data_IF_095073846171
#
_entry.id   IF_095073846171
#
_cell.length_a   1.000
_cell.length_b   1.000
_cell.length_c   1.000
_cell.angle_alpha   90.00
_cell.angle_beta   90.00
_cell.angle_gamma   90.00
#
_symmetry.space_group_name_H-M   'P 1'
#
loop_
_entity.id
_entity.type
_entity.pdbx_description
1 polymer ?
#
# COMPACT_ATOMS: atom_id res chain seq x y z
N UNK A 1 -11.38 -6.49 -12.81
CA UNK A 1 -11.69 -5.06 -12.73
C UNK A 1 -11.03 -4.34 -13.48
N UNK A 2 -9.89 -3.92 -13.00
CA UNK A 2 -8.92 -3.08 -13.52
C UNK A 2 -7.77 -3.74 -15.49
N UNK A 3 -8.24 -4.61 -15.67
CA UNK A 3 -8.65 -5.16 -16.83
C UNK A 3 -9.66 -5.14 -17.90
N UNK A 4 -10.74 -4.65 -17.14
CA UNK A 4 -11.65 -4.68 -17.87
C UNK A 4 -12.62 -6.10 -17.77
N UNK A 5 -11.70 -7.38 -16.81
CA UNK A 5 -12.73 -8.67 -17.26
C UNK A 5 -14.06 -8.57 -16.57
N UNK A 6 -14.46 -7.50 -15.29
CA UNK A 6 -15.15 -7.86 -14.46
C UNK A 6 -15.97 -6.00 -14.92
N UNK A 7 -16.73 -5.62 -15.24
CA UNK A 7 -17.69 -4.45 -15.73
C UNK A 7 -18.81 -3.74 -14.99
N UNK A 8 -19.35 -4.41 -14.48
CA UNK A 8 -20.60 -4.55 -13.44
C UNK A 8 -20.47 -5.04 -12.12
N UNK A 9 -20.99 -3.59 -10.81
CA UNK A 9 -20.57 -4.71 -9.88
C UNK A 9 -21.79 -5.63 -9.52
N UNK A 10 -22.56 -5.91 -10.45
CA UNK A 10 -23.71 -7.48 -10.05
C UNK A 10 -22.68 -8.50 -10.58
N UNK A 11 -21.03 -8.74 -11.06
CA UNK A 11 -20.62 -9.48 -12.12
C UNK A 11 -21.06 -10.54 -11.31
N UNK A 12 -21.17 -12.06 -12.03
CA UNK A 12 -21.18 -12.99 -11.04
C UNK A 12 -19.58 -13.75 -10.73
N UNK A 13 -18.72 -12.48 -10.58
CA UNK A 13 -17.17 -13.23 -9.69
C UNK A 13 -17.76 -12.34 -8.85
N UNK A 14 -18.10 -10.92 -8.29
CA UNK A 14 -18.47 -9.80 -7.10
C UNK A 14 -19.41 -10.87 -6.25
N UNK A 15 -20.44 -11.25 -6.91
CA UNK A 15 -21.54 -12.23 -6.24
C UNK A 15 -20.99 -13.10 -5.12
N UNK A 16 -20.39 -14.07 -6.26
CA UNK A 16 -20.05 -15.30 -5.53
C UNK A 16 -18.77 -15.13 -4.57
N UNK A 17 -18.07 -13.84 -4.38
CA UNK A 17 -17.24 -13.18 -2.85
C UNK A 17 -18.34 -12.62 -2.15
N UNK A 18 -19.49 -12.08 -2.50
CA UNK A 18 -20.16 -11.48 -1.59
C UNK A 18 -21.71 -11.75 -1.56
N UNK A 19 -22.08 -13.65 -1.10
CA UNK A 19 -22.94 -14.20 -0.82
C UNK A 19 -24.42 -13.40 -0.22
N UNK A 20 -25.54 -13.32 -0.63
CA UNK A 20 -26.57 -12.16 0.04
C UNK A 20 -26.05 -11.20 0.04
N UNK A 21 -25.52 -10.27 -0.44
CA UNK A 21 -25.33 -8.88 -0.75
C UNK A 21 -26.34 -8.56 -1.74
N UNK A 22 -26.91 -7.91 -1.99
CA UNK A 22 -27.42 -7.34 -3.40
C UNK A 22 -26.82 -5.99 -4.19
N UNK A 23 -26.04 -6.35 -5.01
CA UNK A 23 -24.85 -5.93 -5.68
C UNK A 23 -25.16 -5.23 -6.61
N UNK A 24 -25.02 -3.91 -6.84
CA UNK A 24 -26.09 -3.02 -7.96
C UNK A 24 -25.90 -3.19 -9.43
N UNK A 25 -26.54 -2.72 -10.37
CA UNK A 25 -26.29 -2.95 -11.51
C UNK A 25 -25.64 -1.83 -12.36
N UNK A 26 -24.60 -1.43 -11.86
CA UNK A 26 -23.70 -0.27 -12.26
C UNK A 26 -22.38 -0.30 -13.15
N UNK A 27 -22.04 0.57 -13.64
CA UNK A 27 -20.23 -0.35 -14.55
C UNK A 27 -19.71 0.53 -13.07
N UNK A 28 -18.51 -0.21 -13.04
CA UNK A 28 -17.48 -0.45 -12.26
C UNK A 28 -16.49 0.95 -13.10
N UNK A 29 -16.53 1.82 -12.37
CA UNK A 29 -15.25 3.10 -12.79
C UNK A 29 -14.35 2.78 -12.06
N UNK A 30 -13.05 2.35 -12.60
CA UNK A 30 -11.63 2.04 -11.88
C UNK A 30 -10.88 3.82 -11.85
N UNK A 31 -10.47 3.81 -10.79
CA UNK A 31 -9.15 5.28 -10.19
C UNK A 31 -7.87 4.92 -9.92
N UNK A 32 -6.99 5.21 -10.96
CA UNK A 32 -5.58 5.15 -10.85
C UNK A 32 -4.85 6.25 -10.36
N UNK A 33 -3.96 5.79 -10.42
CA UNK A 33 -2.70 7.34 -10.23
C UNK A 33 -2.40 7.43 -11.35
N UNK A 34 -2.03 8.96 -11.42
CA UNK A 34 -1.32 9.59 -12.85
C UNK A 34 0.00 9.91 -12.70
N UNK A 35 0.65 9.82 -11.67
CA UNK A 35 1.90 10.55 -11.09
C UNK A 35 2.61 8.95 -10.65
N UNK A 36 3.84 8.78 -10.94
CA UNK A 36 4.62 7.74 -10.06
C UNK A 36 4.24 7.69 -8.82
N UNK A 37 3.81 6.11 -8.50
CA UNK A 37 3.25 6.46 -7.28
C UNK A 37 3.48 5.03 -6.23
N UNK A 38 4.00 5.02 -5.38
CA UNK A 38 4.38 3.83 -4.06
C UNK A 38 2.90 3.10 -4.30
N UNK A 39 2.04 3.72 -4.06
CA UNK A 39 0.34 3.13 -3.74
C UNK A 39 0.13 2.09 -5.12
N UNK A 40 0.36 2.15 -6.45
CA UNK A 40 0.23 1.93 -7.73
C UNK A 40 1.13 1.09 -7.71
N UNK A 41 2.61 0.85 -7.27
CA UNK A 41 3.87 0.14 -7.03
C UNK A 41 3.32 -1.35 -6.17
N UNK A 42 2.26 -0.79 -5.16
CA UNK A 42 2.68 -1.92 -3.95
C UNK A 42 1.02 -2.61 -4.44
N UNK A 43 -0.23 -2.23 -4.88
CA UNK A 43 -1.64 -2.24 -5.62
C UNK A 43 -1.23 -3.03 -6.88
N UNK A 44 -0.25 -2.18 -7.99
CA UNK A 44 -0.05 -3.27 -9.16
C UNK A 44 1.02 -4.88 -8.41
N UNK A 45 2.07 -5.11 -7.68
CA UNK A 45 2.51 -5.46 -7.14
C UNK A 45 1.26 -7.05 -6.72
N UNK A 46 0.17 -6.28 -5.65
CA UNK A 46 -0.78 -7.21 -5.54
C UNK A 46 -1.41 -7.67 -6.23
N UNK A 47 -2.06 -7.32 -7.20
CA UNK A 47 -2.51 -7.53 -8.50
C UNK A 47 -1.96 -8.98 -9.28
N UNK A 48 -0.29 -8.49 -9.45
CA UNK A 48 0.64 -9.50 -10.13
C UNK A 48 0.66 -10.45 -9.25
N UNK A 49 0.51 -10.74 -8.14
CA UNK A 49 1.28 -11.90 -7.12
C UNK A 49 -0.15 -12.43 -6.96
N UNK A 50 -1.27 -12.12 -7.03
CA UNK A 50 -2.70 -12.84 -7.54
C UNK A 50 -3.22 -13.44 -8.52
N UNK A 51 -2.44 -12.67 -9.61
CA UNK A 51 -3.15 -13.17 -11.26
C UNK A 51 -2.23 -12.71 -12.25
N UNK A 52 -2.00 -14.34 -12.65
CA UNK A 52 -0.75 -14.47 -13.78
C UNK A 52 -1.43 -13.69 -14.60
N UNK A 53 -2.13 -13.77 -15.66
CA UNK A 53 -2.76 -12.52 -16.31
C UNK A 53 -2.52 -11.09 -15.86
N UNK A 54 -2.37 -10.36 -15.11
CA UNK A 54 -2.53 -9.13 -14.96
C UNK A 54 -0.46 -8.69 -15.09
N UNK A 55 0.43 -9.78 -14.33
CA UNK A 55 1.57 -10.25 -14.39
C UNK A 55 2.15 -9.70 -15.61
N UNK A 56 1.26 -10.87 -16.41
CA UNK A 56 2.28 -11.51 -18.13
C UNK A 56 1.99 -9.74 -18.56
N UNK A 57 0.82 -9.18 -18.39
CA UNK A 57 0.31 -8.10 -19.67
C UNK A 57 0.80 -6.72 -19.32
N UNK A 58 0.31 -6.50 -17.75
CA UNK A 58 0.91 -5.27 -17.10
C UNK A 58 2.04 -5.18 -15.96
N UNK A 59 2.10 -6.19 -14.88
CA UNK A 59 2.93 -6.09 -13.95
C UNK A 59 2.96 -5.37 -12.97
N UNK A 60 3.75 -4.85 -12.38
CA UNK A 60 3.47 -3.88 -11.53
C UNK A 60 5.21 -2.58 -11.70
N UNK A 61 4.62 -1.62 -10.77
CA UNK A 61 5.45 -0.33 -11.07
C UNK A 61 5.04 0.75 -10.44
N UNK A 62 5.96 1.65 -10.05
CA UNK A 62 5.30 3.23 -9.76
C UNK A 62 4.45 3.64 -10.75
N UNK A 63 4.64 3.19 -12.07
CA UNK A 63 3.87 3.58 -13.35
C UNK A 63 3.67 2.63 -14.15
N UNK A 64 2.62 1.99 -14.35
CA UNK A 64 2.02 0.81 -15.18
C UNK A 64 1.29 1.68 -16.19
N UNK A 65 0.76 0.76 -17.79
CA UNK A 65 0.04 0.79 -18.80
C UNK A 65 -1.26 0.33 -18.28
N UNK A 66 -1.91 1.17 -17.72
CA UNK A 66 -3.12 0.73 -17.25
C UNK A 66 -3.81 0.11 -18.05
N UNK A 67 -4.76 -1.24 -18.51
CA UNK A 67 -5.71 -1.50 -19.30
C UNK A 67 -6.43 -0.37 -19.68
N UNK A 68 -7.11 0.18 -21.00
CA UNK A 68 -7.91 1.12 -21.22
C UNK A 68 -9.21 0.25 -21.03
N UNK A 69 -10.24 0.75 -19.58
CA UNK A 69 -11.15 -0.28 -19.54
C UNK A 69 -12.38 1.45 -19.98
N UNK A 70 -13.42 1.10 -19.99
CA UNK A 70 -14.60 2.36 -20.41
C UNK A 70 -14.73 2.72 -18.90
N UNK A 71 -14.52 4.37 -18.65
CA UNK A 71 -15.15 4.97 -17.40
C UNK A 71 -13.43 5.63 -16.68
N UNK A 72 -12.15 4.08 -17.08
CA UNK A 72 -11.40 4.63 -16.14
C UNK A 72 -11.23 6.05 -15.92
N UNK A 73 -10.64 6.66 -14.55
CA UNK A 73 -10.15 8.00 -14.53
C UNK A 73 -8.66 8.22 -13.88
N UNK A 74 -8.00 8.89 -14.21
CA UNK A 74 -6.74 8.99 -13.72
C UNK A 74 -6.43 10.37 -12.18
N UNK A 75 -6.08 10.27 -11.90
CA UNK A 75 -5.88 11.14 -10.33
C UNK A 75 -4.64 11.22 -9.86
N UNK A 76 -4.34 12.29 -9.27
CA UNK A 76 -2.82 12.77 -8.55
C UNK A 76 -2.69 12.46 -7.48
N UNK A 77 -2.22 11.76 -6.62
CA UNK A 77 -2.03 12.13 -5.29
C UNK A 77 -3.24 11.08 -5.10
N UNK A 78 -3.04 10.92 -3.88
CA UNK A 78 -3.82 10.31 -2.64
C UNK A 78 -5.16 11.05 -2.52
N UNK A 79 -5.20 12.19 -2.04
CA UNK A 79 -6.29 13.36 -2.11
C UNK A 79 -6.64 13.54 -3.32
N UNK A 80 -6.25 13.24 -4.74
CA UNK A 80 -7.04 12.78 -6.26
C UNK A 80 -8.14 11.76 -6.48
N UNK A 81 -7.32 10.67 -5.77
CA UNK A 81 -7.80 9.52 -5.48
C UNK A 81 -9.32 9.78 -4.64
N UNK A 82 -8.86 9.79 -3.89
CA UNK A 82 -10.03 10.25 -2.62
C UNK A 82 -11.44 11.30 -3.24
N UNK A 83 -10.81 12.30 -3.73
CA UNK A 83 -11.79 13.09 -3.91
C UNK A 83 -12.75 12.52 -5.46
N UNK A 84 -11.94 11.88 -6.11
CA UNK A 84 -12.20 11.08 -7.65
C UNK A 84 -13.70 9.89 -7.10
N UNK A 85 -13.40 9.29 -6.00
CA UNK A 85 -13.95 8.18 -5.20
C UNK A 85 -15.26 8.97 -4.55
N UNK A 86 -15.27 10.06 -4.31
CA UNK A 86 -15.93 10.49 -3.67
C UNK A 86 -17.08 11.31 -4.22
N UNK A 87 -16.57 11.72 -5.79
CA UNK A 87 -17.16 12.46 -6.40
C UNK A 87 -18.06 11.39 -7.73
N UNK A 88 -17.51 10.11 -7.65
CA UNK A 88 -17.72 8.94 -8.77
C UNK A 88 -18.52 8.00 -8.65
N UNK A 89 -19.71 8.11 -8.01
CA UNK A 89 -20.49 6.86 -7.68
C UNK A 89 -20.31 5.47 -8.08
N UNK A 90 -20.13 4.55 -7.88
CA UNK A 90 -19.48 3.09 -8.82
C UNK A 90 -18.46 2.63 -8.80
N UNK A 91 -16.76 3.75 -8.08
CA UNK A 91 -16.32 3.58 -8.26
C UNK A 91 -15.72 3.01 -7.82
N UNK A 92 -13.82 2.71 -8.28
CA UNK A 92 -12.96 1.67 -7.08
C UNK A 92 -11.43 2.53 -7.22
N UNK A 93 -10.77 2.15 -5.74
CA UNK A 93 -9.34 3.06 -5.80
C UNK A 93 -8.93 2.23 -5.08
N UNK A 94 -7.55 2.64 -4.95
CA UNK A 94 -6.34 2.02 -4.44
C UNK A 94 -5.89 3.06 -3.34
N UNK A 95 -6.21 3.46 -2.29
CA UNK A 95 -5.92 4.66 -1.37
C UNK A 95 -4.93 4.07 -0.42
N UNK A 96 -3.57 5.12 0.24
CA UNK A 96 -3.22 5.46 1.34
C UNK A 96 -3.19 5.16 2.41
N UNK A 97 -3.35 4.17 3.92
CA UNK A 97 -4.24 4.53 4.71
C UNK A 97 -3.66 5.60 5.46
N UNK A 98 -3.07 6.07 5.35
CA UNK A 98 -2.94 7.14 5.96
C UNK A 98 -4.23 8.60 5.25
N UNK A 99 -4.90 8.44 4.67
CA UNK A 99 -5.88 9.08 4.47
C UNK A 99 -7.08 8.25 4.77
N UNK A 100 -7.20 7.23 5.49
CA UNK A 100 -8.31 6.38 6.28
C UNK A 100 -9.25 7.58 7.00
N UNK A 101 -8.96 8.10 7.67
CA UNK A 101 -9.88 9.71 8.06
C UNK A 101 -10.42 9.83 7.46
N UNK A 102 -10.02 10.48 6.22
CA UNK A 102 -11.07 11.44 5.17
C UNK A 102 -11.76 10.39 4.70
N UNK A 103 -11.06 8.75 3.80
CA UNK A 103 -12.47 8.49 3.22
C UNK A 103 -13.45 7.68 4.65
N UNK A 104 -12.91 7.56 5.42
CA UNK A 104 -14.04 7.47 6.76
C UNK A 104 -15.20 8.42 7.35
N UNK A 105 -14.87 9.95 6.78
CA UNK A 105 -15.42 11.30 7.11
C UNK A 105 -16.06 11.38 5.49
N UNK A 106 -15.98 10.87 4.54
CA UNK A 106 -16.56 11.09 3.31
C UNK A 106 -17.64 9.74 3.03
N UNK A 107 -17.41 9.08 3.99
CA UNK A 107 -18.50 7.60 3.91
C UNK A 107 -18.49 6.72 3.11
N UNK A 108 -16.85 6.73 2.28
CA UNK A 108 -16.63 5.61 1.37
C UNK A 108 -16.48 4.55 1.78
N UNK A 109 -16.44 3.04 1.29
CA UNK A 109 -16.62 1.98 1.44
C UNK A 109 -15.10 1.59 1.57
N UNK A 110 -14.91 0.48 2.46
CA UNK A 110 -13.60 -0.25 2.34
C UNK A 110 -13.47 -1.43 2.64
N UNK A 111 -12.91 -1.96 1.38
CA UNK A 111 -13.18 -3.61 0.76
C UNK A 111 -12.20 -4.80 2.00
N UNK A 112 -12.54 -5.66 2.63
CA UNK A 112 -11.87 -6.85 3.08
C UNK A 112 -10.87 -7.57 1.41
N UNK A 113 -9.60 -8.07 1.85
CA UNK A 113 -8.87 -8.61 0.62
C UNK A 113 -8.64 -9.76 1.15
N UNK A 114 -8.82 -10.29 -0.36
CA UNK A 114 -8.51 -12.02 0.18
C UNK A 114 -7.15 -11.85 0.46
N UNK A 115 -6.37 -12.89 1.10
CA UNK A 115 -4.80 -13.18 1.91
C UNK A 115 -4.55 -14.37 1.28
N UNK A 116 -2.93 -14.44 1.25
CA UNK A 116 -2.80 -15.82 0.90
C UNK A 116 -3.13 -17.32 1.35
N UNK A 117 -3.63 -17.05 2.37
CA UNK A 117 -4.12 -17.91 2.71
C UNK A 117 -6.10 -18.58 2.51
N UNK A 118 -6.35 -17.73 1.74
CA UNK A 118 -7.82 -17.74 1.28
C UNK A 118 -8.70 -16.93 2.13
N UNK A 119 -8.36 -16.38 3.36
CA UNK A 119 -9.30 -15.65 3.88
C UNK A 119 -9.20 -13.74 3.64
N UNK A 120 -10.72 -13.83 3.88
CA UNK A 120 -10.98 -11.86 3.49
C UNK A 120 -10.54 -11.35 4.58
N UNK A 121 -9.78 -10.31 4.88
CA UNK A 121 -9.34 -9.99 6.03
C UNK A 121 -9.46 -8.46 5.77
N UNK A 122 -9.75 -7.00 6.94
CA UNK A 122 -9.45 -5.51 6.79
C UNK A 122 -8.18 -5.94 7.09
N UNK A 123 -7.66 -4.27 7.15
CA UNK A 123 -6.96 -3.79 7.34
C UNK A 123 -7.21 -3.25 9.00
N UNK A 124 -6.35 -3.57 9.99
CA UNK A 124 -6.21 -3.20 11.33
C UNK A 124 -5.23 -4.08 12.39
N UNK A 125 -5.03 -3.90 13.90
CA UNK A 125 -4.32 -3.62 14.53
C UNK A 125 -3.65 -5.22 14.68
N UNK A 126 -4.50 -5.95 13.94
CA UNK A 126 -4.18 -8.10 14.26
C UNK A 126 -3.40 -8.24 12.83
N UNK A 127 -4.36 -7.41 12.23
CA UNK A 127 -3.82 -8.10 10.47
C UNK A 127 -2.47 -7.91 9.94
N UNK A 128 -2.40 -6.18 9.99
CA UNK A 128 -1.17 -5.76 9.40
C UNK A 128 0.20 -6.21 10.80
N UNK A 129 0.64 -6.83 11.91
CA UNK A 129 1.36 -7.13 12.53
C UNK A 129 1.69 -8.37 11.94
N UNK A 130 0.53 -9.86 11.38
CA UNK A 130 0.48 -10.92 11.64
C UNK A 130 1.45 -10.99 10.17
N UNK A 131 1.11 -10.11 9.29
CA UNK A 131 1.90 -10.12 7.82
C UNK A 131 3.02 -9.38 8.13
N UNK A 132 3.47 -8.66 8.62
CA UNK A 132 4.63 -8.06 9.30
C UNK A 132 5.72 -8.80 9.58
N UNK A 133 4.89 -9.70 10.90
CA UNK A 133 5.81 -10.66 11.43
C UNK A 133 6.20 -12.17 10.36
N UNK A 134 5.84 -12.16 9.63
CA UNK A 134 6.08 -13.39 8.71
C UNK A 134 7.03 -12.90 6.89
N UNK A 135 7.26 -11.32 7.31
CA UNK A 135 8.57 -10.60 6.31
C UNK A 135 9.20 -10.15 7.26
N UNK A 136 9.20 -9.71 8.04
CA UNK A 136 10.27 -8.45 8.81
C UNK A 136 11.75 -9.80 9.09
N UNK A 137 11.50 -10.94 9.21
CA UNK A 137 12.46 -12.06 9.86
C UNK A 137 13.48 -11.93 8.02
N UNK A 138 12.81 -11.91 6.66
CA UNK A 138 13.43 -11.79 5.43
C UNK A 138 13.76 -10.65 5.01
N UNK A 139 13.83 -9.41 5.58
CA UNK A 139 14.45 -8.83 5.55
C UNK A 139 15.68 -8.16 5.53
N UNK A 140 16.28 -8.06 3.80
CA UNK A 140 17.43 -8.00 3.22
C UNK A 140 18.34 -6.92 3.87
N UNK A 141 20.37 -7.10 3.89
CA UNK A 141 21.03 -6.17 4.60
C UNK A 141 20.27 -4.83 3.77
N UNK A 142 20.08 -4.51 2.61
CA UNK A 142 19.73 -3.26 1.99
C UNK A 142 18.54 -3.13 1.88
N UNK A 143 17.73 -3.41 2.81
CA UNK A 143 16.37 -3.55 3.04
C UNK A 143 15.23 -3.64 2.14
N UNK A 144 15.67 -4.04 0.77
CA UNK A 144 14.54 -3.69 -0.25
C UNK A 144 14.15 -5.24 -0.13
N UNK A 145 12.68 -5.10 0.05
CA UNK A 145 12.18 -6.32 0.14
C UNK A 145 10.48 -6.17 -0.02
N UNK A 146 9.78 -6.60 -0.82
CA UNK A 146 8.41 -7.05 -0.97
C UNK A 146 7.72 -7.38 0.03
N UNK A 147 6.97 -6.54 0.78
CA UNK A 147 5.98 -7.34 2.13
C UNK A 147 4.38 -7.58 1.68
N UNK A 148 4.16 -7.65 0.24
CA UNK A 148 2.90 -7.79 -0.27
C UNK A 148 2.63 -9.16 -0.27
N UNK A 149 1.34 -9.55 -0.18
CA UNK A 149 0.92 -11.01 -0.36
C UNK A 149 1.27 -11.67 0.73
N UNK A 150 1.89 -11.47 2.09
CA UNK A 150 3.19 -12.04 2.89
C UNK A 150 1.74 -13.54 3.29
N UNK A 151 2.75 -15.03 3.69
CA UNK A 151 1.96 -16.11 4.21
C UNK A 151 1.13 -15.28 5.73
N UNK A 152 0.21 -16.10 5.82
CA UNK A 152 -0.78 -16.19 7.24
C UNK A 152 -2.15 -16.30 7.04
N UNK A 153 -2.60 -16.78 8.17
CA UNK A 153 -3.96 -16.80 7.89
C UNK A 153 -4.83 -15.40 8.44
N UNK A 154 -3.96 -14.20 9.24
CA UNK A 154 -4.46 -13.47 9.73
C UNK A 154 -4.08 -12.06 8.44
N UNK A 155 -2.77 -12.26 7.54
CA UNK A 155 -1.97 -11.57 6.87
C UNK A 155 -2.63 -10.82 6.61
N UNK A 156 -2.67 -8.85 6.72
CA UNK A 156 -3.30 -7.96 5.59
C UNK A 156 -2.42 -8.53 3.73
N UNK A 157 -3.08 -8.55 3.23
CA UNK A 157 -1.98 -8.50 2.17
C UNK A 157 -1.23 -7.34 0.94
N UNK A 158 -1.56 -5.83 1.42
CA UNK A 158 -0.87 -4.93 1.24
C UNK A 158 0.24 -4.49 2.59
N UNK A 159 0.90 -4.51 2.86
CA UNK A 159 1.42 -3.80 4.00
C UNK A 159 3.19 -3.29 3.03
N UNK A 160 3.75 -2.03 3.30
CA UNK A 160 5.37 -2.12 3.20
C UNK A 160 5.85 -1.48 4.13
N UNK A 161 7.30 -1.23 3.86
CA UNK A 161 8.13 0.03 4.65
C UNK A 161 7.83 1.01 3.89
N UNK A 162 7.58 2.03 4.70
CA UNK A 162 8.71 3.38 4.32
C UNK A 162 9.59 3.55 4.15
N UNK A 163 10.40 4.02 2.70
CA UNK A 163 11.27 4.44 2.24
C UNK A 163 12.04 5.61 2.48
N UNK A 164 13.33 6.14 2.84
CA UNK A 164 13.53 7.79 2.86
C UNK A 164 14.88 7.05 1.49
N UNK A 165 14.94 7.62 0.60
CA UNK A 165 15.74 7.77 -0.28
C UNK A 165 16.86 8.22 -0.50
N UNK A 166 18.00 8.05 0.42
CA UNK A 166 19.34 8.75 0.09
C UNK A 166 20.36 8.56 0.01
N UNK A 167 21.12 9.20 -1.05
CA UNK A 167 22.42 9.30 -1.37
C UNK A 167 23.65 8.87 -0.25
N UNK A 168 24.44 7.90 -0.26
CA UNK A 168 25.70 7.68 0.82
C UNK A 168 26.40 8.91 0.62
N UNK A 169 27.25 9.35 0.04
CA UNK A 169 27.49 10.44 -0.62
C UNK A 169 27.07 11.73 -0.15
N UNK A 170 27.11 12.89 0.37
CA UNK A 170 26.53 13.96 0.74
C UNK A 170 27.59 15.16 0.20
N UNK A 171 27.40 16.74 -0.06
CA UNK A 171 27.87 17.74 -0.39
C UNK A 171 28.69 18.12 0.74
N UNK A 172 28.79 17.74 1.89
CA UNK A 172 29.71 17.99 2.79
C UNK A 172 29.58 17.00 4.33
N UNK A 173 30.52 17.26 5.31
CA UNK A 173 30.23 16.23 6.30
C UNK A 173 29.04 17.05 7.08
N UNK A 174 29.07 18.04 6.96
CA UNK A 174 28.11 18.59 8.08
C UNK A 174 26.49 18.20 7.38
N UNK A 175 26.59 18.20 6.16
CA UNK A 175 25.39 17.86 5.46
C UNK A 175 24.83 16.48 6.11
N UNK A 176 26.02 15.25 6.06
CA UNK A 176 26.02 14.21 6.32
C UNK A 176 25.74 13.56 8.07
N UNK A 177 26.26 14.36 8.52
CA UNK A 177 26.06 14.52 10.05
C UNK A 177 24.45 14.55 10.08
N UNK A 178 23.95 15.99 9.54
CA UNK A 178 22.31 16.35 10.26
C UNK A 178 21.32 15.64 9.29
N UNK A 179 21.82 14.93 8.44
CA UNK A 179 21.12 13.98 7.89
C UNK A 179 21.00 12.42 8.61
N UNK A 180 21.78 12.24 9.02
CA UNK A 180 22.39 10.75 10.20
C UNK A 180 21.61 10.95 11.23
N UNK A 181 21.75 12.22 11.69
CA UNK A 181 20.81 12.77 13.05
C UNK A 181 19.47 12.89 12.89
N UNK A 182 18.42 13.22 11.69
CA UNK A 182 17.44 13.42 11.34
C UNK A 182 17.17 11.77 11.40
N UNK A 183 17.57 11.16 10.46
CA UNK A 183 17.13 9.95 10.26
C UNK A 183 17.10 8.89 11.41
N UNK A 184 18.15 8.99 12.22
CA UNK A 184 18.84 8.74 13.53
C UNK A 184 17.27 9.03 14.55
N UNK A 185 16.84 9.78 14.49
CA UNK A 185 15.38 10.42 15.34
C UNK A 185 14.72 9.57 14.87
N UNK A 186 14.22 9.62 13.15
CA UNK A 186 12.97 9.19 12.71
C UNK A 186 12.82 7.56 13.16
N UNK A 187 13.77 7.10 13.35
CA UNK A 187 13.68 5.59 13.54
C UNK A 187 13.79 5.40 14.69
N UNK A 188 14.16 6.08 15.89
CA UNK A 188 14.20 5.78 17.33
C UNK A 188 12.92 5.84 17.72
N UNK A 189 12.78 4.66 18.68
CA UNK A 189 11.85 4.61 19.12
C UNK A 189 10.90 5.80 20.30
N UNK A 190 11.75 6.49 21.06
CA UNK A 190 11.31 8.00 21.45
C UNK A 190 11.11 9.09 20.48
N UNK A 191 11.67 8.84 19.31
CA UNK A 191 12.02 9.67 17.93
C UNK A 191 10.24 9.10 16.95
N UNK A 192 10.69 9.69 16.07
CA UNK A 192 9.75 9.23 14.76
C UNK A 192 8.73 8.02 14.95
N UNK A 193 9.40 7.20 15.43
CA UNK A 193 9.57 5.60 15.42
C UNK A 193 8.27 5.56 16.38
N UNK A 194 8.05 6.33 17.10
CA UNK A 194 7.10 6.23 18.33
C UNK A 194 5.73 6.34 18.04
N UNK A 195 4.56 5.60 18.20
CA UNK A 195 3.54 5.75 18.44
C UNK A 195 2.81 7.25 18.60
N UNK A 196 3.55 8.17 18.99
CA UNK A 196 2.26 9.51 18.83
C UNK A 196 2.35 10.17 17.86
N UNK A 197 3.35 9.96 17.00
CA UNK A 197 3.12 10.39 15.52
C UNK A 197 2.46 8.84 14.64
N UNK A 198 3.20 8.08 14.53
CA UNK A 198 2.77 7.45 13.75
C UNK A 198 0.97 6.79 13.93
N UNK A 199 0.49 6.66 14.95
CA UNK A 199 -0.85 6.61 15.41
C UNK A 199 -1.92 7.33 14.37
N UNK A 200 -1.28 9.23 13.75
CA UNK A 200 -1.75 10.15 13.66
C UNK A 200 -2.33 9.38 12.04
N UNK A 201 -1.47 8.56 11.58
CA UNK A 201 -1.24 8.48 9.89
C UNK A 201 -1.56 7.29 9.94
N UNK A 202 -2.04 6.08 11.13
CA UNK A 202 -2.15 4.44 10.93
C UNK A 202 -1.00 3.96 10.87
N UNK A 203 -0.42 4.18 11.11
CA UNK A 203 1.17 3.63 10.69
C UNK A 203 2.15 2.47 11.87
N UNK A 204 2.22 1.84 12.30
CA UNK A 204 2.73 1.07 12.99
C UNK A 204 4.11 0.99 13.07
N UNK A 205 5.07 0.94 14.52
CA UNK A 205 6.39 0.95 14.32
C UNK A 205 7.43 0.37 13.88
N UNK A 206 8.69 0.56 13.54
CA UNK A 206 9.50 0.10 12.74
C UNK A 206 10.25 -1.45 14.10
N UNK A 207 9.78 -2.79 13.19
CA UNK A 207 10.60 -3.43 14.79
C UNK A 207 11.96 -3.61 14.84
N UNK A 208 12.13 -3.65 16.19
CA UNK A 208 13.72 -3.62 16.28
C UNK A 208 14.49 -4.36 15.62
N UNK A 209 14.25 -5.35 14.65
CA UNK A 209 15.09 -6.45 13.63
C UNK A 209 15.62 -5.56 12.43
N UNK A 210 14.90 -4.58 11.83
CA UNK A 210 14.21 -4.00 10.83
C UNK A 210 15.22 -2.35 11.21
N UNK A 211 14.41 -2.12 12.16
CA UNK A 211 15.21 -0.69 13.03
C UNK A 211 16.92 -0.88 12.98
N UNK A 212 17.64 -2.09 13.47
CA UNK A 212 19.03 -2.12 13.58
C UNK A 212 19.65 -2.29 12.23
N UNK A 213 18.38 -2.85 11.32
CA UNK A 213 19.24 -2.86 9.48
C UNK A 213 19.36 -1.51 9.58
N UNK A 214 17.93 -0.35 9.43
CA UNK A 214 18.09 1.12 9.08
C UNK A 214 19.22 1.77 9.67
N UNK A 215 19.54 1.45 11.16
CA UNK A 215 20.49 2.49 11.65
C UNK A 215 22.53 2.21 11.14
N UNK A 216 22.22 0.59 10.60
CA UNK A 216 23.63 0.63 9.78
C UNK A 216 23.54 0.88 8.15
N UNK A 217 22.82 1.05 8.09
CA UNK A 217 22.31 1.67 6.43
C UNK A 217 22.91 3.43 6.93
N UNK A 218 22.31 4.18 8.12
CA UNK A 218 22.14 5.46 8.46
C UNK A 218 23.96 5.77 8.54
N UNK A 219 24.97 4.64 8.85
CA UNK A 219 25.52 4.93 9.44
C UNK A 219 26.27 5.30 7.87
N UNK A 220 26.36 4.74 6.72
CA UNK A 220 26.90 4.90 5.82
C UNK A 220 26.60 6.03 5.14
N UNK A 221 26.26 6.92 5.37
CA UNK A 221 26.00 8.12 5.12
C UNK A 221 27.56 9.02 5.17
N UNK A 222 27.53 9.38 4.42
CA UNK A 222 28.99 10.78 4.54
C UNK A 222 29.20 11.50 3.71
#
# INVERSE_FOLDING_TARGET
MYDGRVHYWDDAALQHLNPGVALPHHLIVTVHRTDGSGDTFMFSQFLSFTNKTWEQKVGYGTSVNWPAVQGAIGANGNPGMVSAVKSTPYSVAYIGVSFQGQTDKDGLGEAMLQNRAGNFVMINETTVPAAAAAMVPKTPRDERISMIYAPGAESYPIINYEYVMVKSKQPNAETAAEIKKFLGWAVSTEGGNSLQFLKQVNFLPLPASARALTLRQINQIH
#
